data_IF_450472348957
#
_entry.id   IF_450472348957
#
_cell.length_a   1.000
_cell.length_b   1.000
_cell.length_c   1.000
_cell.angle_alpha   90.00
_cell.angle_beta   90.00
_cell.angle_gamma   90.00
#
_symmetry.space_group_name_H-M   'P 1'
#
loop_
_entity.id
_entity.type
_entity.pdbx_description
1 polymer ?
#
# COMPACT_ATOMS: atom_id res chain seq x y z
N UNK A 1 -24.08 -9.42 22.41
CA UNK A 1 -22.87 -8.48 22.94
C UNK A 1 -21.76 -8.21 21.88
N UNK A 2 -21.46 -9.67 21.48
CA UNK A 2 -20.35 -9.56 20.58
C UNK A 2 -20.37 -9.44 19.23
N UNK A 3 -21.52 -9.15 18.70
CA UNK A 3 -21.57 -8.69 17.06
C UNK A 3 -21.05 -7.37 16.50
N UNK A 4 -21.44 -5.94 17.64
CA UNK A 4 -20.94 -5.19 17.16
C UNK A 4 -19.15 -4.60 17.14
N UNK A 5 -18.75 -5.46 17.54
CA UNK A 5 -17.36 -5.13 18.11
C UNK A 5 -16.85 -5.89 16.28
N UNK A 6 -17.62 -7.18 16.02
CA UNK A 6 -17.58 -7.65 14.57
C UNK A 6 -17.24 -6.76 13.36
N UNK A 7 -18.59 -5.80 13.34
CA UNK A 7 -19.65 -5.31 12.58
C UNK A 7 -18.37 -3.61 12.25
N UNK A 8 -18.05 -3.55 13.34
CA UNK A 8 -16.90 -2.40 13.19
C UNK A 8 -15.72 -2.40 12.48
N UNK A 9 -14.87 -3.67 12.85
CA UNK A 9 -13.84 -4.01 12.84
C UNK A 9 -13.91 -4.66 10.64
N UNK A 10 -15.08 -4.68 10.48
CA UNK A 10 -15.37 -4.93 8.62
C UNK A 10 -15.60 -3.56 8.52
N UNK A 11 -16.34 -2.82 8.55
CA UNK A 11 -16.25 -1.41 8.17
C UNK A 11 -15.19 -0.77 8.04
N UNK A 12 -13.54 -0.64 8.88
CA UNK A 12 -12.63 -0.30 8.70
C UNK A 12 -11.96 -0.91 7.71
N UNK A 13 -11.91 -2.04 7.75
CA UNK A 13 -11.28 -2.96 6.81
C UNK A 13 -11.53 -2.39 5.44
N UNK A 14 -13.44 -2.26 5.04
CA UNK A 14 -13.91 -1.98 4.06
C UNK A 14 -13.63 -0.55 2.83
N UNK A 15 -13.65 0.64 4.26
CA UNK A 15 -13.66 2.13 4.25
C UNK A 15 -11.99 2.05 3.82
N UNK A 16 -10.65 1.65 4.57
CA UNK A 16 -9.32 1.36 4.31
C UNK A 16 -9.40 0.95 2.72
N UNK A 17 -9.62 0.27 2.52
CA UNK A 17 -10.23 -0.76 0.86
C UNK A 17 -10.56 0.31 -0.06
N UNK A 18 -11.90 0.71 0.44
CA UNK A 18 -11.68 1.89 -1.05
C UNK A 18 -10.96 2.88 -1.38
N UNK A 19 -10.60 3.29 -0.23
CA UNK A 19 -9.19 4.41 0.29
C UNK A 19 -8.01 4.09 -0.95
N UNK A 20 -7.90 2.33 -0.51
CA UNK A 20 -6.37 2.22 -1.56
C UNK A 20 -7.04 2.23 -2.97
N UNK A 21 -8.04 1.79 -3.31
CA UNK A 21 -8.76 1.53 -4.89
C UNK A 21 -8.69 3.22 -5.06
N UNK A 22 -9.05 3.80 -4.54
CA UNK A 22 -9.44 5.53 -5.09
C UNK A 22 -8.00 5.72 -5.04
N UNK A 23 -6.62 5.76 -4.22
CA UNK A 23 -5.29 6.43 -4.49
C UNK A 23 -4.91 5.90 -5.93
N UNK A 24 -5.47 4.50 -6.51
CA UNK A 24 -5.07 3.96 -7.72
C UNK A 24 -5.56 4.31 -9.01
N UNK A 25 -6.98 4.83 -8.60
CA UNK A 25 -7.96 5.11 -10.08
C UNK A 25 -7.34 6.91 -10.08
N UNK A 26 -6.60 7.88 -9.40
CA UNK A 26 -6.39 8.98 -9.61
C UNK A 26 -4.74 8.93 -10.14
N UNK A 27 -3.83 8.04 -10.21
CA UNK A 27 -2.71 7.27 -10.77
C UNK A 27 -3.12 7.30 -12.52
N UNK A 28 -4.58 7.06 -12.90
CA UNK A 28 -4.93 6.82 -13.91
C UNK A 28 -5.21 8.10 -14.54
N UNK A 29 -5.60 9.32 -13.68
CA UNK A 29 -5.99 10.39 -14.59
C UNK A 29 -5.20 11.16 -14.31
N UNK A 30 -3.84 10.96 -13.72
CA UNK A 30 -2.60 12.34 -13.92
C UNK A 30 -1.74 11.73 -14.84
N UNK A 31 -2.07 10.57 -15.57
CA UNK A 31 -1.62 10.57 -17.28
C UNK A 31 -0.03 9.21 -16.76
N UNK A 32 -0.32 8.54 -15.32
CA UNK A 32 0.81 8.18 -14.98
C UNK A 32 0.10 6.17 -15.01
N UNK A 33 0.71 5.92 -15.92
CA UNK A 33 0.32 3.98 -16.10
C UNK A 33 0.97 3.64 -14.93
N UNK A 34 0.53 3.93 -13.83
CA UNK A 34 1.31 2.70 -12.60
C UNK A 34 0.77 1.01 -12.79
N UNK A 35 1.77 0.68 -13.56
CA UNK A 35 1.61 -1.20 -13.76
C UNK A 35 1.57 -1.64 -12.27
N UNK A 36 0.31 -1.59 -11.65
CA UNK A 36 -0.17 -2.39 -10.16
C UNK A 36 0.57 -4.09 -10.37
N UNK A 37 1.03 -4.20 -11.27
CA UNK A 37 1.53 -5.65 -11.33
C UNK A 37 2.82 -5.75 -11.08
N UNK A 38 3.54 -4.37 -11.23
CA UNK A 38 5.21 -4.24 -10.89
C UNK A 38 5.22 -3.23 -9.66
N UNK A 39 4.24 -1.95 -8.95
CA UNK A 39 3.98 -1.42 -7.84
C UNK A 39 3.03 -1.17 -7.10
N UNK A 40 3.49 -1.69 -5.52
CA UNK A 40 2.40 -1.44 -4.88
C UNK A 40 2.15 -0.45 -3.74
N UNK A 41 1.04 -0.46 -3.71
CA UNK A 41 1.62 0.66 -1.81
C UNK A 41 1.94 -0.09 -0.69
N UNK A 42 2.56 0.72 -0.01
CA UNK A 42 2.80 -0.02 1.32
C UNK A 42 1.94 -0.72 1.55
N UNK A 43 0.36 -0.84 1.93
CA UNK A 43 -0.22 -0.90 1.99
C UNK A 43 -0.54 -2.35 1.39
N UNK A 44 -0.82 -2.38 0.34
CA UNK A 44 -0.83 -3.79 -0.67
C UNK A 44 0.47 -4.22 -0.47
N UNK A 45 1.55 -4.21 -0.68
CA UNK A 45 2.49 -4.87 -0.27
C UNK A 45 2.26 -5.72 0.84
N UNK A 46 1.79 -5.31 2.07
CA UNK A 46 2.00 -5.40 3.26
C UNK A 46 0.79 -7.32 3.23
N UNK A 47 -0.12 -6.95 2.90
CA UNK A 47 -1.56 -7.23 2.48
C UNK A 47 -0.83 -8.62 2.00
N UNK A 48 -0.67 -8.22 0.41
CA UNK A 48 0.20 -9.47 -0.41
C UNK A 48 1.17 -10.45 0.49
N UNK A 49 1.93 -10.20 1.34
CA UNK A 49 2.90 -10.52 1.38
C UNK A 49 2.88 -11.16 3.06
N UNK A 50 1.76 -10.75 3.69
CA UNK A 50 1.62 -11.02 4.88
C UNK A 50 2.04 -10.83 6.36
N UNK A 51 2.71 -9.43 5.64
CA UNK A 51 3.59 -8.68 6.87
C UNK A 51 3.02 -7.44 6.97
N UNK A 52 3.31 -6.67 8.35
CA UNK A 52 2.75 -4.99 8.63
C UNK A 52 3.45 -4.28 8.14
N UNK A 53 1.74 -2.98 7.69
CA UNK A 53 3.38 -1.66 7.04
C UNK A 53 4.22 -1.48 7.93
N UNK A 54 3.90 -1.34 8.82
CA UNK A 54 5.50 -0.86 9.88
C UNK A 54 6.91 -1.43 9.48
N UNK A 55 6.58 -2.83 9.06
CA UNK A 55 7.60 -3.90 9.00
C UNK A 55 8.25 -3.39 7.69
N UNK A 56 7.24 -3.53 6.52
CA UNK A 56 7.81 -2.36 5.13
C UNK A 56 8.65 -1.19 5.38
N UNK A 57 7.69 -0.12 5.99
CA UNK A 57 8.36 1.24 6.51
C UNK A 57 9.82 0.83 6.95
N UNK A 58 10.30 -0.01 7.84
CA UNK A 58 11.07 -0.55 8.65
C UNK A 58 11.96 -1.24 7.56
N UNK A 59 11.84 -1.79 6.91
CA UNK A 59 12.84 -2.19 5.76
C UNK A 59 13.63 -1.43 4.71
N UNK A 60 12.25 -0.47 4.19
CA UNK A 60 12.84 0.47 3.75
C UNK A 60 13.54 1.37 4.41
N UNK A 61 13.41 1.93 5.54
CA UNK A 61 14.43 2.63 5.82
C UNK A 61 15.73 1.96 6.39
N UNK A 62 15.62 0.84 6.50
CA UNK A 62 17.15 -0.17 6.99
C UNK A 62 17.60 -0.54 5.77
N UNK A 63 17.43 0.07 4.29
CA UNK A 63 17.83 -0.63 3.13
C UNK A 63 17.42 -2.10 2.93
N UNK A 64 16.65 -2.64 3.56
CA UNK A 64 16.23 -4.39 3.06
C UNK A 64 15.60 -3.98 1.80
N UNK A 65 14.55 -3.15 1.71
CA UNK A 65 14.33 -2.89 0.22
C UNK A 65 15.00 -1.73 0.01
N UNK A 66 15.81 -1.95 -1.26
CA UNK A 66 16.52 -1.23 -1.89
C UNK A 66 15.74 0.20 -2.15
N UNK A 67 16.62 1.40 -2.54
CA UNK A 67 16.05 2.70 -2.77
C UNK A 67 15.27 2.89 -4.13
N UNK A 68 15.72 2.01 -5.17
CA UNK A 68 15.44 1.73 -6.33
C UNK A 68 14.61 1.24 -6.53
N UNK A 69 13.91 -0.09 -5.81
CA UNK A 69 12.66 -0.45 -5.40
C UNK A 69 11.68 0.26 -4.83
N UNK A 70 11.46 1.75 -4.41
CA UNK A 70 10.60 2.23 -3.79
C UNK A 70 10.52 3.48 -4.73
N UNK A 71 9.23 4.16 -5.02
CA UNK A 71 9.34 5.32 -5.44
C UNK A 71 8.26 5.75 -4.44
N UNK A 72 8.00 7.63 -4.53
CA UNK A 72 7.28 8.19 -3.63
C UNK A 72 6.48 9.10 -5.22
N UNK A 73 5.23 8.86 -4.67
CA UNK A 73 4.38 10.09 -6.24
C UNK A 73 3.69 11.39 -5.09
N UNK A 74 4.45 12.50 -5.51
CA UNK A 74 4.37 13.55 -5.03
C UNK A 74 2.82 14.37 -5.17
N UNK A 75 2.45 13.93 -6.55
CA UNK A 75 1.16 14.41 -6.61
C UNK A 75 -0.16 13.75 -6.11
N UNK A 76 0.01 12.53 -5.31
CA UNK A 76 -0.30 12.11 -4.72
C UNK A 76 -0.38 12.01 -3.10
N UNK A 77 -0.09 13.08 -2.65
CA UNK A 77 0.42 13.22 -1.11
C UNK A 77 1.28 12.14 -0.51
N UNK A 78 2.50 12.73 -1.60
CA UNK A 78 3.80 11.42 -0.85
C UNK A 78 3.23 9.60 -1.11
N UNK A 79 2.21 9.57 -1.73
CA UNK A 79 2.23 7.93 -2.02
C UNK A 79 3.39 7.14 -2.46
N UNK A 80 3.51 6.35 -1.13
CA UNK A 80 4.85 5.97 -1.24
C UNK A 80 4.05 4.30 -1.77
N UNK A 81 5.03 3.82 -3.00
CA UNK A 81 4.75 2.44 -3.49
C UNK A 81 6.15 1.60 -3.40
N UNK A 82 6.29 0.51 -3.55
CA UNK A 82 7.39 -0.36 -3.26
C UNK A 82 6.76 -1.84 -4.39
N UNK A 83 8.13 -2.16 -5.06
CA UNK A 83 7.96 -2.77 -6.21
C UNK A 83 7.65 -4.57 -5.75
N UNK A 84 6.79 -4.82 -6.68
CA UNK A 84 5.85 -6.02 -5.83
C UNK A 84 7.08 -7.64 -6.37
N UNK A 85 7.90 -7.80 -5.25
CA UNK A 85 8.88 -8.67 -5.24
C UNK A 85 9.22 -8.69 -3.78
N UNK A 86 9.32 -10.21 -3.62
CA UNK A 86 9.51 -10.70 -2.06
C UNK A 86 11.47 -9.86 -2.01
N UNK A 87 11.32 -9.52 -0.47
CA UNK A 87 12.60 -8.74 -0.06
C UNK A 87 12.83 -10.16 1.38
N UNK A 88 14.33 -10.35 1.89
CA UNK A 88 14.66 -11.27 2.45
C UNK A 88 15.88 -10.60 3.35
#
# INVERSE_FOLDING_TARGET
MGDAIRDRSKELIETARRESDESLRILTEAGITLDTSQWLTIKRYAERYGITMQVVTNWISRGIIPADCTMTVPELNDLRLVKNQAYR
#
